data_IF_651196227927
#
_entry.id   IF_651196227927
#
_cell.length_a   1.000
_cell.length_b   1.000
_cell.length_c   1.000
_cell.angle_alpha   90.00
_cell.angle_beta   90.00
_cell.angle_gamma   90.00
#
_symmetry.space_group_name_H-M   'P 1'
#
loop_
_entity.id
_entity.type
_entity.pdbx_description
1 polymer ?
#
# COMPACT_ATOMS: atom_id res chain seq x y z
N UNK A 1 6.79 -50.35 -27.70
CA UNK A 1 7.74 -49.24 -27.51
C UNK A 1 9.22 -49.54 -27.81
N UNK A 2 9.40 -48.91 -28.57
CA UNK A 2 11.57 -48.81 -29.04
C UNK A 2 12.24 -48.74 -27.57
N UNK A 3 12.94 -49.01 -27.11
CA UNK A 3 13.58 -49.14 -26.20
C UNK A 3 14.27 -47.39 -26.25
N UNK A 4 14.56 -47.27 -27.26
CA UNK A 4 14.95 -45.76 -27.79
C UNK A 4 14.13 -44.59 -27.02
N UNK A 5 12.54 -44.93 -27.73
CA UNK A 5 11.37 -44.14 -26.98
C UNK A 5 11.44 -43.72 -25.80
N UNK A 6 11.88 -44.84 -24.76
CA UNK A 6 11.25 -45.27 -23.69
C UNK A 6 12.13 -44.37 -22.60
N UNK A 7 13.77 -44.49 -23.39
CA UNK A 7 14.98 -43.51 -23.08
C UNK A 7 14.90 -42.05 -23.17
N UNK A 8 14.04 -41.48 -24.22
CA UNK A 8 14.05 -40.21 -24.94
C UNK A 8 12.86 -39.64 -23.85
N UNK A 9 12.00 -40.43 -23.72
CA UNK A 9 10.95 -40.31 -22.50
C UNK A 9 11.61 -40.24 -21.00
N UNK A 10 12.14 -40.94 -20.74
CA UNK A 10 12.74 -40.75 -19.71
C UNK A 10 13.60 -39.78 -19.11
N UNK A 11 14.00 -39.20 -20.51
CA UNK A 11 15.01 -38.30 -20.71
C UNK A 11 14.44 -37.17 -20.33
N UNK A 12 13.52 -36.94 -21.19
CA UNK A 12 12.68 -35.59 -21.26
C UNK A 12 11.78 -35.26 -19.45
N UNK A 13 11.54 -36.28 -18.92
CA UNK A 13 11.14 -36.49 -17.93
C UNK A 13 11.70 -36.23 -17.17
N UNK A 14 13.04 -36.72 -16.70
CA UNK A 14 14.78 -36.11 -16.17
C UNK A 14 14.80 -34.60 -16.43
N UNK A 15 14.34 -33.88 -17.40
CA UNK A 15 14.88 -32.77 -17.75
C UNK A 15 13.80 -31.83 -16.82
N UNK A 16 12.39 -32.31 -16.96
CA UNK A 16 11.12 -31.17 -16.46
C UNK A 16 10.77 -31.33 -14.95
N UNK A 17 12.24 -32.15 -14.07
CA UNK A 17 12.01 -32.13 -12.79
C UNK A 17 13.18 -31.27 -12.14
N UNK A 18 13.67 -30.49 -12.94
CA UNK A 18 14.82 -29.26 -12.88
C UNK A 18 14.03 -28.68 -12.49
N UNK A 19 13.19 -28.64 -11.54
CA UNK A 19 12.63 -27.12 -10.94
C UNK A 19 13.64 -26.70 -9.96
N UNK A 20 14.10 -25.76 -10.13
CA UNK A 20 15.54 -25.34 -9.38
C UNK A 20 14.76 -24.16 -8.25
N UNK A 21 14.78 -24.81 -7.52
CA UNK A 21 14.30 -24.47 -5.83
C UNK A 21 15.71 -24.13 -5.96
N UNK A 22 15.97 -22.50 -6.50
CA UNK A 22 16.92 -21.56 -6.29
C UNK A 22 16.83 -20.96 -5.15
N UNK A 23 17.23 -21.32 -4.25
CA UNK A 23 17.62 -20.54 -3.21
C UNK A 23 18.58 -19.29 -3.47
N UNK A 24 18.05 -18.20 -3.49
CA UNK A 24 18.71 -16.85 -3.80
C UNK A 24 19.98 -17.07 -3.39
N UNK A 25 20.66 -17.27 -4.73
CA UNK A 25 22.81 -16.92 -4.65
C UNK A 25 22.90 -15.38 -3.88
N UNK A 26 23.17 -15.74 -2.31
CA UNK A 26 23.98 -14.72 -2.43
C UNK A 26 25.23 -14.13 -2.59
N UNK A 27 25.66 -13.60 -3.29
CA UNK A 27 26.59 -12.92 -3.70
C UNK A 27 27.48 -12.59 -2.73
N UNK A 28 28.48 -12.76 -2.33
CA UNK A 28 29.75 -12.29 -1.78
C UNK A 28 30.20 -10.93 -2.64
N UNK A 29 29.32 -9.97 -2.02
CA UNK A 29 30.39 -8.28 -2.03
C UNK A 29 28.94 -7.24 -2.85
N UNK A 30 27.85 -7.89 -2.32
CA UNK A 30 26.91 -6.57 -2.65
C UNK A 30 26.09 -6.78 -1.50
N UNK A 31 25.34 -5.83 -0.81
CA UNK A 31 24.17 -5.50 0.02
C UNK A 31 22.86 -5.62 -0.25
N UNK A 32 22.90 -6.90 -1.66
CA UNK A 32 21.28 -7.32 -2.28
C UNK A 32 21.43 -8.14 -2.66
N UNK A 33 20.07 -8.69 -3.39
CA UNK A 33 20.27 -10.04 -4.39
C UNK A 33 20.41 -8.93 -5.81
N UNK A 34 20.97 -9.94 -6.64
CA UNK A 34 20.84 -8.90 -8.03
C UNK A 34 20.15 -10.02 -9.08
N UNK A 35 19.14 -9.43 -9.79
CA UNK A 35 18.78 -10.23 -10.95
C UNK A 35 19.93 -9.30 -12.39
N UNK A 36 20.47 -10.74 -12.72
CA UNK A 36 21.04 -10.34 -13.97
C UNK A 36 20.60 -10.99 -15.68
N UNK A 37 19.55 -12.20 -14.74
CA UNK A 37 19.03 -13.41 -16.00
C UNK A 37 17.50 -13.38 -15.71
N UNK A 38 16.80 -14.54 -16.15
CA UNK A 38 15.58 -14.94 -15.84
C UNK A 38 15.21 -15.68 -14.91
N UNK A 39 14.82 -15.19 -13.44
CA UNK A 39 14.51 -16.00 -12.51
C UNK A 39 13.09 -15.87 -12.31
N UNK A 40 12.44 -16.90 -11.59
CA UNK A 40 11.44 -17.32 -10.93
C UNK A 40 11.34 -16.84 -9.50
N UNK A 41 10.97 -16.76 -9.21
CA UNK A 41 10.06 -17.10 -7.42
C UNK A 41 8.90 -17.24 -7.30
N UNK A 42 8.81 -18.88 -6.97
CA UNK A 42 7.70 -19.68 -6.47
C UNK A 42 7.14 -20.18 -5.47
N UNK A 43 8.31 -19.81 -4.31
CA UNK A 43 7.74 -20.25 -2.98
C UNK A 43 8.09 -19.00 -2.25
N UNK A 44 7.10 -19.02 -1.33
CA UNK A 44 6.89 -17.79 -0.09
C UNK A 44 8.00 -17.61 0.51
N UNK A 45 8.85 -16.39 0.26
CA UNK A 45 10.09 -16.16 0.97
C UNK A 45 10.08 -14.74 1.83
N UNK A 46 10.63 -14.63 2.98
CA UNK A 46 11.15 -13.62 3.50
C UNK A 46 12.10 -13.45 3.48
N UNK A 47 12.48 -11.72 2.60
CA UNK A 47 13.85 -10.95 2.57
C UNK A 47 13.98 -10.03 3.96
N UNK A 48 15.12 -9.44 3.92
CA UNK A 48 15.53 -8.29 4.20
C UNK A 48 16.60 -7.35 3.66
N UNK A 49 16.96 -7.70 2.33
CA UNK A 49 18.00 -6.85 1.66
C UNK A 49 17.71 -6.75 0.16
N UNK A 50 18.04 -5.31 -0.33
CA UNK A 50 17.98 -4.56 -1.23
C UNK A 50 17.37 -5.93 -2.79
N UNK A 51 16.91 -5.15 -3.67
CA UNK A 51 17.23 -6.14 -4.59
C UNK A 51 16.84 -5.62 -6.10
N UNK A 52 18.00 -5.97 -6.95
CA UNK A 52 18.36 -5.20 -8.19
C UNK A 52 18.52 -5.70 -9.33
N UNK A 53 17.53 -5.30 -10.05
CA UNK A 53 16.64 -6.20 -11.15
C UNK A 53 17.92 -5.26 -12.36
N UNK A 54 18.62 -5.53 -12.92
CA UNK A 54 19.69 -5.35 -14.18
C UNK A 54 18.90 -4.96 -15.84
N UNK A 55 19.56 -4.26 -16.46
CA UNK A 55 18.96 -4.08 -17.78
C UNK A 55 18.36 -5.48 -18.61
N UNK A 56 18.93 -6.67 -17.90
CA UNK A 56 18.80 -7.53 -18.83
C UNK A 56 17.94 -8.80 -17.74
N UNK A 57 17.62 -8.14 -16.90
CA UNK A 57 17.54 -9.32 -15.92
C UNK A 57 15.59 -8.76 -15.64
N UNK A 58 15.18 -10.25 -15.41
CA UNK A 58 13.50 -10.11 -15.23
C UNK A 58 13.47 -10.90 -14.56
N UNK A 59 12.48 -10.99 -13.56
CA UNK A 59 11.92 -11.68 -11.59
C UNK A 59 10.51 -11.33 -11.94
N UNK A 60 10.52 -12.56 -12.39
CA UNK A 60 9.09 -13.07 -11.87
C UNK A 60 8.63 -14.22 -10.73
N UNK A 61 7.65 -13.44 -10.06
CA UNK A 61 6.64 -13.57 -9.09
C UNK A 61 5.84 -14.31 -8.97
N UNK A 62 5.81 -15.65 -8.55
CA UNK A 62 4.14 -16.74 -8.57
C UNK A 62 4.05 -16.67 -6.90
N UNK A 63 4.44 -16.13 -5.91
CA UNK A 63 4.15 -16.10 -4.23
C UNK A 63 4.26 -14.87 -3.73
N UNK A 64 4.19 -15.48 -2.32
CA UNK A 64 4.57 -13.96 -1.23
C UNK A 64 5.66 -14.10 -0.87
N UNK A 65 6.28 -12.40 -1.32
CA UNK A 65 7.14 -12.33 -1.29
C UNK A 65 7.37 -11.37 0.36
N UNK A 66 7.78 -11.38 1.52
CA UNK A 66 7.81 -10.57 2.51
C UNK A 66 9.08 -10.12 3.08
N UNK A 67 8.80 -8.52 2.78
CA UNK A 67 10.20 -7.74 3.30
C UNK A 67 10.10 -7.51 4.79
N UNK A 68 10.99 -7.93 5.85
CA UNK A 68 11.11 -7.72 7.24
C UNK A 68 11.64 -6.66 7.53
N UNK A 69 12.51 -5.90 6.52
CA UNK A 69 13.67 -4.73 6.95
C UNK A 69 12.91 -3.79 6.27
N UNK A 70 13.41 -2.51 6.56
CA UNK A 70 13.52 -1.42 5.39
C UNK A 70 14.21 -1.93 4.06
N UNK A 71 14.13 -2.01 2.54
CA UNK A 71 14.69 -2.14 1.68
C UNK A 71 13.99 -1.51 0.32
N UNK A 72 14.76 -1.55 -0.95
CA UNK A 72 14.62 -0.82 -1.99
C UNK A 72 14.58 -2.23 -2.96
N UNK A 73 13.77 -2.11 -3.92
CA UNK A 73 13.50 -2.74 -5.29
C UNK A 73 13.70 -1.94 -6.18
N UNK A 74 15.03 -1.95 -7.25
CA UNK A 74 15.81 -0.93 -8.02
C UNK A 74 15.48 -1.87 -9.30
N UNK A 75 14.63 -1.39 -10.35
CA UNK A 75 14.86 -1.83 -11.50
C UNK A 75 15.34 -0.87 -12.71
N UNK A 76 16.01 -1.47 -13.24
CA UNK A 76 17.33 -0.60 -14.40
C UNK A 76 16.47 -0.80 -15.75
N UNK A 77 17.07 0.49 -16.61
CA UNK A 77 16.09 -0.01 -18.16
C UNK A 77 16.69 -1.17 -18.32
N UNK A 78 15.18 -1.67 -19.07
CA UNK A 78 15.54 -2.97 -19.87
C UNK A 78 14.92 -4.05 -18.75
N UNK A 79 15.35 -4.01 -17.27
CA UNK A 79 14.72 -5.06 -16.50
C UNK A 79 13.21 -5.17 -16.24
N UNK A 80 13.02 -5.73 -15.33
CA UNK A 80 11.16 -6.29 -15.66
C UNK A 80 11.36 -6.98 -14.43
N UNK A 81 10.60 -6.62 -13.50
CA UNK A 81 9.75 -7.04 -12.75
C UNK A 81 8.15 -7.45 -12.47
N UNK A 82 8.07 -8.74 -12.46
CA UNK A 82 6.42 -9.41 -13.05
C UNK A 82 6.07 -10.09 -12.12
N UNK A 83 4.75 -9.60 -11.51
CA UNK A 83 4.06 -9.89 -10.46
C UNK A 83 2.79 -10.85 -11.56
N UNK A 84 2.78 -12.16 -10.85
CA UNK A 84 1.77 -13.33 -11.65
C UNK A 84 1.29 -14.14 -11.09
N UNK A 85 0.04 -14.98 -11.55
CA UNK A 85 -1.01 -16.18 -10.31
C UNK A 85 -0.53 -15.95 -9.09
N UNK A 86 -1.06 -14.86 -8.69
CA UNK A 86 -1.42 -14.13 -7.10
C UNK A 86 -0.24 -14.26 -6.45
N UNK A 87 1.01 -13.44 -7.37
CA UNK A 87 1.88 -13.18 -6.60
C UNK A 87 1.92 -11.67 -5.72
N UNK A 88 2.84 -11.74 -4.45
CA UNK A 88 2.02 -10.23 -3.40
C UNK A 88 3.35 -9.93 -2.97
N UNK A 89 4.22 -8.54 -3.15
CA UNK A 89 4.38 -8.40 -2.81
C UNK A 89 4.20 -7.35 -1.28
N UNK A 90 5.05 -7.69 0.01
CA UNK A 90 4.23 -6.82 1.40
C UNK A 90 5.82 -6.56 2.05
N UNK A 91 5.29 -4.89 2.43
CA UNK A 91 6.30 -4.97 3.55
C UNK A 91 5.42 -4.73 4.69
N UNK A 92 6.84 -5.44 6.05
CA UNK A 92 6.30 -5.76 7.16
C UNK A 92 6.41 -4.18 7.74
N UNK A 93 7.34 -3.13 7.55
CA UNK A 93 6.69 -1.64 7.97
C UNK A 93 6.14 -1.54 7.27
N UNK A 94 4.75 -0.90 7.42
CA UNK A 94 3.87 0.05 7.03
C UNK A 94 3.07 1.23 7.07
N UNK A 95 3.14 2.20 6.47
CA UNK A 95 2.04 3.14 7.37
C UNK A 95 0.72 2.15 7.79
N UNK A 96 0.54 3.14 9.04
CA UNK A 96 -0.17 2.35 10.09
C UNK A 96 -1.66 3.47 10.75
N UNK A 97 -1.51 4.33 10.48
CA UNK A 97 -2.11 5.57 10.91
C UNK A 97 -3.13 5.94 10.11
N UNK A 98 -3.94 6.63 10.53
CA UNK A 98 -4.79 7.32 9.79
C UNK A 98 -5.12 9.22 9.69
N UNK A 99 -5.04 9.87 8.80
CA UNK A 99 -4.83 11.26 8.64
C UNK A 99 -6.80 11.66 7.98
N UNK A 100 -7.32 12.27 8.97
CA UNK A 100 -8.57 12.75 8.31
C UNK A 100 -8.54 14.11 7.13
N UNK A 101 -9.30 13.80 6.34
CA UNK A 101 -9.12 14.82 5.09
C UNK A 101 -10.32 15.72 5.12
N UNK A 102 -10.01 17.29 4.87
CA UNK A 102 -10.93 18.68 4.77
C UNK A 102 -12.28 18.40 5.86
N UNK A 103 -13.12 19.27 5.00
CA UNK A 103 -14.12 19.79 5.60
C UNK A 103 -15.18 18.32 5.66
N UNK A 104 -15.29 17.14 5.24
CA UNK A 104 -15.95 16.27 5.07
C UNK A 104 -15.73 15.50 5.82
N UNK A 105 -16.75 14.92 6.93
CA UNK A 105 -16.65 14.01 7.95
C UNK A 105 -15.92 12.83 7.75
N UNK A 106 -14.62 12.42 7.62
CA UNK A 106 -13.78 11.26 7.12
C UNK A 106 -14.13 10.04 8.52
N UNK A 107 -14.53 9.23 8.09
CA UNK A 107 -15.29 8.15 9.08
C UNK A 107 -14.28 6.95 9.35
N UNK A 108 -14.37 6.08 10.31
CA UNK A 108 -13.86 4.83 10.74
C UNK A 108 -14.61 3.97 11.60
N UNK A 109 -15.19 2.62 10.97
CA UNK A 109 -15.85 1.64 11.64
C UNK A 109 -15.51 1.24 12.61
N UNK A 110 -15.67 0.81 13.59
CA UNK A 110 -15.05 0.24 14.95
C UNK A 110 -15.80 -0.98 14.99
N UNK A 111 -15.33 -2.47 14.86
CA UNK A 111 -15.95 -3.66 15.14
C UNK A 111 -16.63 -3.42 16.38
N UNK A 112 -17.43 -2.85 16.79
CA UNK A 112 -17.92 -3.11 17.93
C UNK A 112 -19.67 -3.95 18.13
N UNK A 113 -19.84 -4.55 17.05
CA UNK A 113 -20.70 -5.11 17.10
C UNK A 113 -21.19 -6.33 17.40
N UNK A 114 -19.72 -6.84 17.61
CA UNK A 114 -19.37 -8.08 18.30
C UNK A 114 -19.52 -8.28 19.63
N UNK A 115 -19.62 -7.17 20.45
CA UNK A 115 -19.82 -7.08 21.91
C UNK A 115 -21.44 -6.38 22.40
N UNK A 116 -21.95 -7.42 23.14
CA UNK A 116 -23.10 -7.23 23.98
C UNK A 116 -22.91 -5.98 25.29
N UNK A 117 -22.02 -5.99 25.44
CA UNK A 117 -21.40 -5.68 26.53
C UNK A 117 -21.16 -3.76 26.30
N UNK A 118 -21.50 -3.02 27.65
CA UNK A 118 -21.14 -1.87 27.42
C UNK A 118 -19.45 -1.99 27.53
N UNK A 119 -18.89 -1.14 26.33
CA UNK A 119 -17.38 -0.46 26.70
C UNK A 119 -17.32 0.89 26.08
N UNK A 120 -15.77 0.93 26.34
CA UNK A 120 -14.89 2.31 26.05
C UNK A 120 -14.16 1.95 24.95
N UNK A 121 -14.42 2.64 23.81
CA UNK A 121 -13.69 2.90 22.73
C UNK A 121 -12.11 4.19 23.27
N UNK A 122 -11.43 3.72 22.92
CA UNK A 122 -10.33 5.01 23.24
C UNK A 122 -9.43 5.09 21.76
N UNK A 123 -9.47 6.48 21.33
CA UNK A 123 -8.79 6.89 20.46
C UNK A 123 -7.46 7.19 21.00
N UNK A 124 -6.47 6.81 20.14
CA UNK A 124 -4.88 7.11 20.14
C UNK A 124 -4.48 7.72 19.19
N UNK A 125 -3.82 9.37 19.30
CA UNK A 125 -3.01 9.59 18.61
C UNK A 125 -1.86 9.14 17.89
N UNK A 126 -1.26 9.65 16.61
CA UNK A 126 -0.06 9.42 16.76
C UNK A 126 0.84 10.27 17.00
N UNK A 127 1.94 9.82 17.54
CA UNK A 127 3.13 10.95 17.97
C UNK A 127 3.92 11.76 16.61
N UNK A 128 3.98 12.76 16.41
CA UNK A 128 4.06 13.35 18.14
C UNK A 128 2.73 14.15 18.18
N UNK A 129 1.76 14.07 17.44
CA UNK A 129 0.57 14.79 17.28
C UNK A 129 -0.35 14.51 18.63
N UNK A 130 -1.91 14.98 18.58
CA UNK A 130 -2.73 15.57 19.66
C UNK A 130 -3.86 15.03 19.30
N UNK A 131 -4.87 14.62 19.66
CA UNK A 131 -6.67 15.09 19.75
C UNK A 131 -6.52 16.34 19.75
N UNK A 132 -5.70 17.63 20.57
CA UNK A 132 -6.14 18.91 20.62
C UNK A 132 -6.92 19.29 19.48
N UNK A 133 -8.46 19.98 20.37
CA UNK A 133 -9.16 20.91 19.05
C UNK A 133 -10.15 20.24 18.69
N UNK A 134 -9.88 18.69 18.15
CA UNK A 134 -10.08 18.31 17.20
C UNK A 134 -12.09 17.56 17.88
N UNK A 135 -12.76 17.21 16.66
CA UNK A 135 -14.53 16.61 17.28
C UNK A 135 -14.18 15.26 16.35
N UNK A 136 -14.95 14.55 17.08
CA UNK A 136 -15.63 13.33 16.96
C UNK A 136 -17.00 13.33 16.78
N UNK A 137 -17.62 12.76 16.36
CA UNK A 137 -19.32 12.34 16.28
C UNK A 137 -19.76 11.12 16.06
N UNK A 138 -20.09 10.36 17.20
CA UNK A 138 -20.05 8.95 17.54
C UNK A 138 -21.74 8.61 16.63
N UNK A 139 -21.96 7.90 15.83
CA UNK A 139 -22.91 7.37 15.05
C UNK A 139 -23.70 8.47 14.22
N UNK A 140 -23.01 9.66 13.97
CA UNK A 140 -23.40 10.52 13.39
C UNK A 140 -24.27 11.56 14.32
N UNK A 141 -24.65 11.23 15.75
CA UNK A 141 -25.68 12.00 16.41
C UNK A 141 -24.96 13.03 17.54
N UNK A 142 -23.86 12.28 17.98
CA UNK A 142 -23.06 12.66 19.34
C UNK A 142 -21.79 13.43 19.01
N UNK A 143 -21.77 14.87 19.14
CA UNK A 143 -20.62 15.54 18.95
C UNK A 143 -19.86 15.53 20.00
N UNK A 144 -18.33 15.11 20.45
CA UNK A 144 -17.56 15.05 21.91
C UNK A 144 -16.53 15.32 21.06
N UNK A 145 -15.72 17.06 21.84
CA UNK A 145 -14.50 17.49 21.84
C UNK A 145 -13.22 16.64 22.17
N UNK A 146 -12.24 16.48 21.46
CA UNK A 146 -10.91 15.60 21.91
C UNK A 146 -10.05 16.63 22.59
N UNK A 147 -9.37 15.89 23.11
CA UNK A 147 -7.92 16.36 23.91
C UNK A 147 -6.87 15.83 24.05
N UNK A 148 -5.67 15.76 24.13
CA UNK A 148 -4.69 14.91 24.60
C UNK A 148 -4.10 14.12 23.58
N UNK A 149 -3.45 12.98 24.07
CA UNK A 149 -2.73 12.07 23.71
C UNK A 149 -4.05 10.72 22.67
N UNK A 150 -4.89 10.87 24.26
CA UNK A 150 -5.90 9.64 23.78
C UNK A 150 -7.55 10.17 24.32
N UNK A 151 -8.82 9.80 23.77
CA UNK A 151 -9.59 10.04 24.08
C UNK A 151 -10.67 8.94 23.94
N UNK A 152 -11.30 8.98 25.24
CA UNK A 152 -12.34 7.76 25.91
C UNK A 152 -14.00 8.43 25.34
N UNK A 153 -14.50 7.13 24.84
CA UNK A 153 -16.39 7.36 24.73
C UNK A 153 -16.41 6.34 25.00
N UNK A 154 -17.79 6.46 26.16
CA UNK A 154 -18.35 5.23 26.99
C UNK A 154 -19.37 4.41 25.96
N UNK A 155 -19.57 3.59 25.20
CA UNK A 155 -20.86 3.04 23.97
C UNK A 155 -21.37 2.08 24.65
N UNK A 156 -22.49 2.01 24.52
CA UNK A 156 -23.71 0.76 25.03
C UNK A 156 -23.44 -0.29 23.97
N UNK A 157 -23.22 -1.33 24.89
CA UNK A 157 -23.85 -2.92 24.14
C UNK A 157 -24.45 -2.92 23.01
N UNK A 158 -24.17 -3.57 21.60
CA UNK A 158 -25.10 -3.94 20.95
C UNK A 158 -24.54 -4.56 19.54
N UNK A 159 -25.39 -4.35 18.25
CA UNK A 159 -24.94 -6.00 17.30
C UNK A 159 -25.00 -4.41 16.05
N UNK A 160 -24.50 -3.51 16.57
CA UNK A 160 -23.59 -2.79 15.38
C UNK A 160 -22.64 -2.42 15.99
N UNK A 161 -21.99 -2.40 14.93
CA UNK A 161 -20.48 -1.36 14.64
C UNK A 161 -21.07 -0.14 14.61
N UNK A 162 -19.51 0.50 15.29
CA UNK A 162 -19.98 1.80 15.97
C UNK A 162 -18.84 2.73 14.98
N UNK A 163 -19.69 3.66 14.14
CA UNK A 163 -19.05 4.89 13.26
C UNK A 163 -18.67 6.04 14.17
N UNK A 164 -17.20 6.19 14.24
CA UNK A 164 -16.58 7.81 14.24
C UNK A 164 -16.34 8.54 13.49
N UNK A 165 -17.28 9.36 13.49
CA UNK A 165 -16.90 10.80 12.34
C UNK A 165 -16.08 11.90 12.58
N UNK A 166 -14.89 11.81 11.65
CA UNK A 166 -14.12 13.28 12.46
C UNK A 166 -14.16 14.69 11.96
N UNK A 167 -14.38 15.78 12.27
CA UNK A 167 -14.48 17.18 11.33
C UNK A 167 -13.20 17.40 11.65
N UNK A 168 -12.63 18.15 10.17
CA UNK A 168 -11.65 18.42 9.66
C UNK A 168 -11.38 20.11 9.70
N UNK A 169 -12.09 20.45 10.42
CA UNK A 169 -11.90 22.36 10.60
C UNK A 169 -10.64 22.56 11.19
N UNK A 170 -9.61 22.85 10.70
CA UNK A 170 -7.84 23.14 11.45
C UNK A 170 -7.30 21.91 11.90
N UNK A 171 -7.00 21.59 13.04
CA UNK A 171 -5.75 20.51 13.18
C UNK A 171 -6.56 19.32 12.70
N UNK A 172 -6.16 18.47 11.45
CA UNK A 172 -6.68 17.37 11.10
C UNK A 172 -5.95 16.16 12.59
N UNK A 173 -6.69 15.45 13.11
CA UNK A 173 -6.34 14.79 14.03
C UNK A 173 -5.56 13.29 13.38
N UNK A 174 -4.38 13.06 13.25
CA UNK A 174 -3.78 11.64 13.00
C UNK A 174 -4.42 10.53 14.03
N UNK A 175 -4.42 9.12 13.45
CA UNK A 175 -5.48 8.35 14.68
C UNK A 175 -3.92 6.85 14.58
N UNK A 176 -3.52 6.73 15.26
CA UNK A 176 -2.50 5.61 15.36
C UNK A 176 -3.28 4.38 15.54
N UNK A 177 -4.20 4.16 16.52
CA UNK A 177 -4.64 3.37 17.06
C UNK A 177 -6.46 3.20 17.85
N UNK A 178 -7.26 2.00 17.79
CA UNK A 178 -8.18 2.30 18.71
C UNK A 178 -8.20 1.01 19.40
N UNK A 179 -8.50 1.47 20.49
CA UNK A 179 -8.34 0.19 21.69
C UNK A 179 -9.88 0.12 22.17
N UNK A 180 -10.14 -1.33 22.24
CA UNK A 180 -11.63 -1.61 22.78
C UNK A 180 -11.26 -1.83 24.38
N UNK A 181 -12.19 -1.55 25.12
CA UNK A 181 -11.39 -1.94 26.39
C UNK A 181 -13.10 -1.43 27.53
N UNK A 182 -12.98 -3.11 28.11
CA UNK A 182 -14.00 -3.19 29.12
C UNK A 182 -14.29 -2.07 30.31
N UNK A 183 -15.79 -1.46 30.97
CA UNK A 183 -15.53 -0.63 31.89
C UNK A 183 -14.73 -0.76 33.11
N UNK A 184 -14.35 -1.86 33.39
CA UNK A 184 -13.50 -1.80 34.47
C UNK A 184 -11.59 -2.22 33.92
N UNK A 185 -11.53 -1.03 32.53
CA UNK A 185 -10.34 -1.27 32.04
C UNK A 185 -9.37 -2.24 31.20
N UNK A 186 -10.23 -3.12 31.38
CA UNK A 186 -9.45 -4.55 30.40
C UNK A 186 -9.82 -4.43 28.91
N UNK A 187 -8.56 -4.24 28.61
CA UNK A 187 -8.48 -4.33 27.26
C UNK A 187 -8.63 -5.78 26.61
N UNK A 188 -9.47 -5.59 25.36
CA UNK A 188 -10.38 -6.30 24.72
C UNK A 188 -9.52 -6.56 23.46
N UNK A 189 -9.13 -5.56 22.78
CA UNK A 189 -8.63 -5.59 21.65
C UNK A 189 -7.81 -4.21 21.26
N UNK A 190 -7.00 -4.34 20.30
CA UNK A 190 -6.25 -3.29 19.54
C UNK A 190 -6.18 -3.16 18.16
N UNK A 191 -6.75 -2.20 17.50
CA UNK A 191 -6.51 -1.78 16.43
C UNK A 191 -5.79 -0.99 15.60
N UNK A 192 -4.46 -1.41 14.82
CA UNK A 192 -4.52 -0.16 14.04
C UNK A 192 -5.30 0.49 13.06
N UNK A 193 -5.31 1.80 13.35
CA UNK A 193 -6.35 2.36 13.05
C UNK A 193 -6.38 2.13 11.21
N UNK A 194 -5.22 1.94 10.21
CA UNK A 194 -4.86 1.13 8.85
C UNK A 194 -5.89 0.12 8.50
N UNK A 195 -5.93 -0.61 9.49
CA UNK A 195 -6.72 -2.15 9.42
C UNK A 195 -7.98 -1.90 9.89
N UNK A 196 -8.76 -0.87 9.96
CA UNK A 196 -10.33 -0.48 10.07
C UNK A 196 -10.93 -0.22 9.18
N UNK A 197 -12.02 -0.64 8.68
CA UNK A 197 -12.92 0.41 7.60
C UNK A 197 -12.74 1.79 7.72
N UNK A 198 -12.16 2.66 7.04
CA UNK A 198 -12.14 3.75 6.61
C UNK A 198 -12.99 4.28 5.15
N UNK A 199 -13.55 5.55 5.32
CA UNK A 199 -13.77 6.67 4.27
C UNK A 199 -12.98 7.99 4.47
N UNK A 200 -12.55 8.24 3.47
CA UNK A 200 -12.04 9.78 3.18
C UNK A 200 -10.95 9.87 4.43
N UNK A 201 -10.19 9.01 4.52
CA UNK A 201 -8.92 9.02 5.44
C UNK A 201 -7.65 8.67 4.38
N UNK A 202 -6.80 9.39 4.77
CA UNK A 202 -5.16 9.75 4.27
C UNK A 202 -4.22 8.27 5.21
N UNK A 203 -4.02 7.88 4.55
CA UNK A 203 -3.21 6.79 5.09
C UNK A 203 -1.62 7.93 5.68
N UNK A 204 -1.02 7.46 7.20
CA UNK A 204 0.16 8.17 7.63
C UNK A 204 1.51 7.62 8.36
N UNK A 205 2.48 7.61 8.09
CA UNK A 205 3.63 7.19 8.38
C UNK A 205 4.25 6.76 7.49
N UNK A 206 5.42 5.73 7.34
CA UNK A 206 6.03 5.74 6.64
C UNK A 206 5.63 3.70 6.02
N UNK A 207 5.92 3.44 4.99
CA UNK A 207 6.14 2.62 4.23
C UNK A 207 8.25 2.18 4.40
N UNK A 208 8.14 0.87 4.74
CA UNK A 208 9.64 0.43 4.74
C UNK A 208 10.73 -0.03 3.12
N UNK A 209 9.39 -0.37 2.34
CA UNK A 209 9.97 -1.04 1.14
C UNK A 209 9.74 0.18 0.28
N UNK A 210 10.21 0.37 -0.76
CA UNK A 210 10.34 1.36 -1.94
C UNK A 210 10.63 0.47 -3.29
N UNK A 211 9.56 0.44 -4.07
CA UNK A 211 10.22 0.23 -5.67
C UNK A 211 10.51 1.37 -6.54
N UNK A 212 11.71 1.47 -6.98
CA UNK A 212 12.24 2.60 -7.96
C UNK A 212 12.53 1.71 -9.31
N UNK A 213 11.71 1.77 -10.44
CA UNK A 213 11.87 1.41 -11.28
C UNK A 213 12.25 2.17 -13.01
N UNK A 214 13.28 2.08 -13.54
CA UNK A 214 13.68 2.87 -14.64
C UNK A 214 12.89 1.63 -15.96
N UNK A 215 13.00 0.80 -15.57
CA UNK A 215 12.05 -0.48 -16.24
C UNK A 215 10.82 -0.22 -16.21
N UNK A 216 10.46 -2.00 -16.42
CA UNK A 216 9.00 -2.58 -16.54
C UNK A 216 8.55 -3.14 -15.13
N UNK A 217 7.62 -2.51 -14.77
CA UNK A 217 7.22 -2.88 -13.26
C UNK A 217 5.70 -3.69 -13.79
N UNK A 218 5.47 -5.18 -14.00
CA UNK A 218 3.94 -5.48 -14.11
C UNK A 218 3.39 -6.15 -13.27
N UNK A 219 2.42 -5.63 -12.64
CA UNK A 219 1.62 -6.95 -11.68
C UNK A 219 -0.49 -7.26 -12.46
N UNK A 220 0.06 -8.80 -12.93
CA UNK A 220 -1.07 -8.96 -13.57
C UNK A 220 -1.51 -10.56 -12.76
N UNK A 221 -2.79 -10.87 -13.08
CA UNK A 221 -2.98 -12.01 -12.76
C UNK A 221 -3.89 -12.31 -11.30
N UNK A 222 -4.37 -11.73 -10.69
CA UNK A 222 -5.03 -11.05 -9.16
C UNK A 222 -3.64 -10.90 -8.32
N UNK A 223 -2.47 -10.31 -8.54
CA UNK A 223 -1.23 -10.08 -7.71
C UNK A 223 -1.37 -8.43 -6.69
N UNK A 224 -0.66 -8.85 -6.21
CA UNK A 224 -0.97 -7.54 -5.15
C UNK A 224 0.29 -7.19 -4.30
N UNK A 225 0.28 -5.26 -4.09
CA UNK A 225 1.10 -4.85 -3.90
C UNK A 225 0.72 -4.51 -2.58
N UNK A 226 1.12 -4.37 -1.62
CA UNK A 226 0.78 -3.80 0.14
C UNK A 226 2.07 -3.43 0.54
N UNK A 227 2.06 -1.90 0.99
CA UNK A 227 2.90 -1.13 2.11
C UNK A 227 3.98 -0.85 1.25
N UNK A 228 4.11 -0.55 0.23
CA UNK A 228 5.20 -0.08 -0.84
C UNK A 228 5.19 1.02 -1.76
N UNK A 229 6.26 1.92 -1.19
CA UNK A 229 6.26 2.92 -1.75
C UNK A 229 6.77 2.96 -3.55
N UNK A 230 5.63 3.31 -4.29
CA UNK A 230 6.08 3.08 -5.74
C UNK A 230 6.51 4.16 -6.68
N UNK A 231 7.62 4.55 -6.95
CA UNK A 231 7.77 5.47 -7.72
C UNK A 231 8.55 4.95 -9.38
N UNK A 232 8.37 5.64 -10.62
CA UNK A 232 8.72 5.15 -12.11
C UNK A 232 9.03 6.42 -12.82
N UNK A 233 10.32 5.55 -13.45
CA UNK A 233 10.52 7.04 -14.59
C UNK A 233 10.05 5.73 -16.10
N UNK A 234 9.69 4.77 -15.86
CA UNK A 234 9.76 3.65 -16.87
C UNK A 234 8.57 3.21 -17.03
N UNK A 235 7.54 1.84 -17.00
CA UNK A 235 6.69 1.39 -17.26
C UNK A 235 6.14 0.38 -16.18
N UNK A 236 4.56 0.98 -15.89
CA UNK A 236 3.51 0.43 -15.30
C UNK A 236 2.64 -0.33 -15.80
N UNK A 237 2.57 -1.42 -15.58
CA UNK A 237 0.87 -2.43 -16.14
C UNK A 237 0.92 -3.10 -14.89
N UNK A 238 -0.48 -2.30 -14.83
CA UNK A 238 -1.17 -3.23 -13.58
C UNK A 238 -2.99 -3.71 -13.95
N UNK A 239 -2.64 -5.25 -14.23
CA UNK A 239 -4.14 -5.50 -14.70
C UNK A 239 -4.41 -6.51 -13.85
N UNK A 240 -6.10 -6.88 -13.34
CA UNK A 240 -6.48 -7.50 -12.71
C UNK A 240 -6.01 -7.72 -11.04
N UNK A 241 -5.28 -6.79 -10.62
CA UNK A 241 -4.39 -6.82 -9.57
C UNK A 241 -5.05 -6.07 -8.37
N UNK A 242 -4.72 -6.02 -7.25
CA UNK A 242 -4.54 -5.02 -5.73
C UNK A 242 -3.37 -4.37 -5.49
N UNK A 243 -3.61 -2.75 -5.73
CA UNK A 243 -2.52 -2.23 -4.84
C UNK A 243 -3.08 -1.61 -3.45
N UNK A 244 -2.19 -1.97 -2.39
CA UNK A 244 -2.64 -1.26 -0.99
C UNK A 244 -1.96 -0.62 -0.03
N UNK A 245 -2.15 0.54 0.28
CA UNK A 245 -1.52 1.32 0.88
C UNK A 245 -0.26 1.72 0.19
N UNK A 246 -0.06 1.68 -1.16
CA UNK A 246 1.11 1.60 -1.62
C UNK A 246 0.84 2.82 -2.53
N UNK A 247 0.01 4.09 -2.39
CA UNK A 247 -0.50 5.25 -3.26
C UNK A 247 0.23 6.27 -2.44
N UNK A 248 0.85 7.56 -2.92
CA UNK A 248 0.46 7.66 -4.49
C UNK A 248 1.70 6.79 -5.29
N UNK A 249 1.13 6.57 -6.31
CA UNK A 249 1.92 6.15 -7.28
C UNK A 249 2.72 6.85 -8.06
N UNK A 250 3.67 7.14 -7.83
CA UNK A 250 4.60 8.50 -8.81
C UNK A 250 4.71 8.25 -9.94
N UNK A 251 5.08 8.95 -11.71
CA UNK A 251 5.51 8.87 -12.53
C UNK A 251 6.07 10.02 -12.51
N UNK A 252 8.20 9.87 -12.49
CA UNK A 252 8.72 10.98 -12.15
C UNK A 252 9.38 11.34 -13.44
N UNK A 253 8.94 11.04 -14.44
CA UNK A 253 9.45 11.32 -15.90
C UNK A 253 8.31 12.08 -16.77
N UNK A 254 7.94 12.36 -17.67
CA UNK A 254 7.06 12.84 -18.64
C UNK A 254 7.49 11.79 -19.50
N UNK A 255 8.35 10.73 -19.90
CA UNK A 255 8.60 9.69 -20.83
C UNK A 255 7.71 8.51 -20.22
N UNK A 256 7.47 8.48 -18.67
CA UNK A 256 6.72 7.24 -17.92
C UNK A 256 5.75 7.22 -18.34
N UNK A 257 5.19 5.92 -17.93
CA UNK A 257 3.64 5.50 -18.12
C UNK A 257 3.06 4.36 -17.04
N UNK A 258 1.86 4.92 -17.69
CA UNK A 258 1.07 3.72 -16.36
C UNK A 258 -0.03 3.44 -16.85
N UNK A 259 -0.37 2.12 -17.25
CA UNK A 259 -1.88 1.60 -17.53
C UNK A 259 -2.47 0.73 -16.56
N UNK A 260 -3.72 0.84 -15.72
CA UNK A 260 -3.99 0.04 -15.08
C UNK A 260 -5.52 -0.16 -15.74
N UNK A 261 -5.79 -1.20 -15.14
CA UNK A 261 -7.13 -1.89 -15.79
C UNK A 261 -7.77 -2.97 -14.79
N UNK A 262 -9.13 -3.18 -14.67
CA UNK A 262 -9.66 -3.94 -13.80
C UNK A 262 -9.25 -4.48 -12.56
N UNK A 263 -8.31 -3.13 -11.85
CA UNK A 263 -7.69 -3.52 -10.66
C UNK A 263 -8.70 -2.56 -9.54
N UNK A 264 -7.53 -2.90 -8.39
CA UNK A 264 -8.40 -2.12 -6.55
C UNK A 264 -7.08 -1.31 -6.61
N UNK A 265 -7.32 -0.42 -6.33
CA UNK A 265 -6.63 0.66 -5.13
C UNK A 265 -7.16 1.09 -4.06
N UNK A 266 -6.28 1.01 -3.14
CA UNK A 266 -6.85 1.58 -1.88
C UNK A 266 -5.66 2.32 -0.75
N UNK A 267 -6.19 3.15 0.02
CA UNK A 267 -4.92 3.64 1.06
C UNK A 267 -4.08 4.28 0.32
N UNK A 268 -3.94 5.55 0.44
CA UNK A 268 -2.98 6.92 -0.38
C UNK A 268 -2.72 7.54 1.20
N UNK A 269 -1.17 8.36 0.97
CA UNK A 269 -0.61 8.94 1.95
C UNK A 269 -0.65 10.49 1.38
N UNK A 270 -1.33 10.64 0.36
CA UNK A 270 -1.72 11.95 -0.23
C UNK A 270 -3.34 11.98 -1.19
N UNK A 271 -3.74 13.50 -1.15
CA UNK A 271 -4.66 13.57 -1.78
C UNK A 271 -5.34 13.03 -3.54
N UNK A 272 -4.30 11.88 -3.33
CA UNK A 272 -4.32 11.36 -4.64
C UNK A 272 -3.85 10.13 -5.13
N UNK A 273 -4.42 9.40 -5.37
CA UNK A 273 -3.77 7.70 -5.74
C UNK A 273 -2.51 7.50 -6.78
N UNK A 274 -2.42 8.81 -7.68
CA UNK A 274 -1.20 8.45 -9.05
C UNK A 274 -1.16 10.05 -8.97
N UNK A 275 0.23 10.30 -8.79
CA UNK A 275 1.19 11.72 -9.49
C UNK A 275 1.76 11.01 -10.42
N UNK A 276 1.67 12.48 -11.58
CA UNK A 276 2.72 11.90 -12.90
C UNK A 276 3.23 14.05 -12.99
N UNK A 277 4.12 13.15 -14.32
CA UNK A 277 4.47 14.56 -14.90
C UNK A 277 3.89 14.88 -16.05
N UNK A 278 3.78 16.21 -16.78
CA UNK A 278 3.09 16.27 -17.59
C UNK A 278 2.99 16.28 -18.84
N UNK A 279 3.94 14.92 -19.27
CA UNK A 279 3.59 14.58 -20.40
C UNK A 279 3.99 13.05 -20.31
N UNK A 280 3.93 12.76 -19.10
CA UNK A 280 3.70 11.46 -18.72
C UNK A 280 2.24 10.61 -19.41
N UNK A 281 2.06 9.29 -19.82
CA UNK A 281 0.96 8.20 -20.15
C UNK A 281 0.22 8.00 -19.43
N UNK A 282 -0.99 8.01 -19.04
CA UNK A 282 -1.80 7.43 -18.24
C UNK A 282 -3.08 6.62 -19.29
N UNK A 283 -3.10 5.44 -18.64
CA UNK A 283 -4.13 4.54 -19.33
C UNK A 283 -4.91 4.15 -17.97
N UNK A 284 -5.97 4.15 -17.82
CA UNK A 284 -7.22 3.84 -16.60
C UNK A 284 -8.55 3.46 -16.78
N UNK A 285 -8.98 2.29 -16.91
CA UNK A 285 -10.13 1.59 -17.20
C UNK A 285 -10.70 0.57 -16.18
N UNK A 286 -12.01 0.67 -15.83
CA UNK A 286 -12.35 -0.28 -14.90
C UNK A 286 -11.56 -0.13 -13.01
N UNK A 287 -11.19 0.68 -12.82
CA UNK A 287 -10.71 0.84 -11.75
C UNK A 287 -11.59 0.92 -10.51
N UNK A 288 -11.35 0.50 -9.41
CA UNK A 288 -11.86 0.02 -8.14
C UNK A 288 -11.27 1.41 -7.29
N UNK A 289 -11.62 2.02 -6.95
CA UNK A 289 -10.91 3.18 -5.74
C UNK A 289 -12.24 3.13 -4.41
N UNK A 290 -11.26 3.04 -3.39
CA UNK A 290 -12.03 2.93 -1.99
C UNK A 290 -11.62 4.76 -1.43
N UNK A 291 -12.67 5.64 -1.35
CA UNK A 291 -12.59 6.73 -1.05
C UNK A 291 -12.67 7.78 -1.79
N UNK A 292 -14.18 8.50 -1.54
CA UNK A 292 -14.47 9.77 -2.86
C UNK A 292 -13.61 10.85 -3.07
N UNK A 293 -13.04 10.85 -1.71
CA UNK A 293 -11.89 12.78 -1.74
C UNK A 293 -10.76 12.47 -2.23
N UNK A 294 -10.16 11.31 -2.34
CA UNK A 294 -8.84 11.20 -3.07
C UNK A 294 -9.12 11.37 -4.18
N UNK A 295 -8.34 12.13 -4.79
CA UNK A 295 -8.11 12.29 -6.61
C UNK A 295 -7.70 10.84 -7.15
N UNK A 296 -8.05 10.55 -8.32
CA UNK A 296 -7.18 9.30 -8.82
C UNK A 296 -5.95 9.80 -9.49
N UNK A 297 -6.17 10.85 -9.76
CA UNK A 297 -4.09 11.32 -10.14
C UNK A 297 -4.45 12.88 -10.90
N UNK A 298 -2.83 13.06 -10.40
CA UNK A 298 -2.38 14.53 -10.43
C UNK A 298 -1.42 14.78 -12.00
N UNK A 299 -1.61 15.82 -12.59
CA UNK A 299 -0.52 16.17 -13.50
C UNK A 299 0.26 16.92 -12.46
N UNK A 300 1.22 17.16 -12.39
CA UNK A 300 2.70 17.95 -11.02
C UNK A 300 2.86 18.71 -12.33
N UNK A 301 2.82 19.99 -12.76
CA UNK A 301 3.57 20.44 -13.39
C UNK A 301 4.85 21.88 -12.80
N UNK A 302 6.45 21.11 -12.83
CA UNK A 302 7.18 21.91 -12.54
C UNK A 302 7.49 23.32 -12.29
N UNK A 303 8.08 24.29 -11.84
CA UNK A 303 8.74 25.73 -11.63
C UNK A 303 7.85 26.92 -12.38
N UNK A 304 6.83 27.21 -12.35
CA UNK A 304 6.46 27.92 -12.71
C UNK A 304 6.64 29.37 -12.38
N UNK A 305 6.64 30.02 -13.06
CA UNK A 305 7.25 31.58 -12.81
C UNK A 305 5.93 32.17 -12.75
N UNK A 306 5.27 33.07 -11.68
CA UNK A 306 4.52 33.91 -12.30
C UNK A 306 4.96 35.70 -12.19
N UNK A 307 4.55 36.13 -13.06
CA UNK A 307 5.46 37.38 -13.62
C UNK A 307 4.16 38.49 -13.62
N UNK A 308 4.00 39.64 -12.26
CA UNK A 308 2.90 40.50 -12.17
C UNK A 308 3.05 41.67 -12.40
N UNK A 309 2.80 42.07 -13.74
CA UNK A 309 3.34 43.54 -14.18
C UNK A 309 2.14 44.25 -13.23
N UNK A 310 2.83 45.54 -12.55
CA UNK A 310 2.49 46.41 -11.52
C UNK A 310 2.26 47.24 -12.84
N UNK A 311 0.72 47.82 -13.05
CA UNK A 311 0.39 48.86 -13.47
C UNK A 311 -0.13 49.73 -12.11
N UNK A 312 0.77 50.77 -11.85
CA UNK A 312 0.25 51.41 -10.95
C UNK A 312 -0.49 53.06 -11.36
#
# INVERSE_FOLDING_TARGET
>A
MSRTLAVIQSLILLTSVMILSITPVLGEDNDGIVIDEIVEWSTDTDISENIYIKSNGKLTISSVITFRSVAEIYIEEGGVLDLIENGEIISQKRASSLSTLGDNMSKLIIPTGEYLEEMNIIIVSEEPFSLNGSKVYVNEIEELSMSGETFRIQIPGGEQDTQLSFDGFGIFPIINSIILETPTGIIINEYKASSLTSDNMLLYGENGVSINSLGTLQITGNSTINGIDISSSGEIVIIDSTIKGSCPIVLTTNEASLHIENSEISGSQDDHYVKLKPYSVIGWDNVLIKDELIDRWERVIEDQKLIFDSEG
#
